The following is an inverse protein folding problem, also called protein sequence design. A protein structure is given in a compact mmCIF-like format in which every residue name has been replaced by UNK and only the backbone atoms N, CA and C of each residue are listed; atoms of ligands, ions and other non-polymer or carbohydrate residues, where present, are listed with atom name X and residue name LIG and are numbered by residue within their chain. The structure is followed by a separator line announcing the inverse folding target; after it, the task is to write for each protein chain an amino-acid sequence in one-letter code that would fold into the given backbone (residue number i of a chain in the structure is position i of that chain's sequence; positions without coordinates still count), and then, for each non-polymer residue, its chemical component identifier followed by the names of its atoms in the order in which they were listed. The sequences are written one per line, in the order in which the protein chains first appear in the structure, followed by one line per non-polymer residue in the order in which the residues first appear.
data_IF_724619224697
#
_entry.id   IF_724619224697
#
_cell.length_a   1.000
_cell.length_b   1.000
_cell.length_c   1.000
_cell.angle_alpha   90.00
_cell.angle_beta   90.00
_cell.angle_gamma   90.00
#
_symmetry.space_group_name_H-M   'P 1'
#
loop_
_entity.id
_entity.type
_entity.pdbx_description
1 polymer ?
#
# COMPACT_ATOMS: atom_id res chain seq x y z
N UNK A 1 -30.18 37.75 57.10
CA UNK A 1 -29.27 36.50 57.07
C UNK A 1 -28.42 36.47 55.40
N UNK A 2 -27.60 36.60 54.90
CA UNK A 2 -27.43 35.79 53.46
C UNK A 2 -25.80 36.41 53.11
N UNK A 3 -24.79 35.39 53.63
CA UNK A 3 -23.63 35.95 53.66
C UNK A 3 -23.41 35.04 51.92
N UNK A 4 -22.66 35.98 51.30
CA UNK A 4 -21.41 35.80 50.20
C UNK A 4 -20.11 34.69 50.54
N UNK A 5 -20.37 33.60 49.81
CA UNK A 5 -18.87 32.96 49.86
C UNK A 5 -18.24 33.29 48.32
N UNK A 6 -16.94 33.90 48.57
CA UNK A 6 -16.18 34.27 47.41
C UNK A 6 -15.14 32.92 46.58
N UNK A 7 -15.90 32.39 45.66
CA UNK A 7 -14.83 31.51 44.86
C UNK A 7 -13.85 31.53 44.65
N UNK A 8 -12.54 31.08 45.92
CA UNK A 8 -11.12 30.93 45.46
C UNK A 8 -10.61 30.27 44.28
N UNK A 9 -9.99 31.12 43.62
CA UNK A 9 -9.09 30.45 42.44
C UNK A 9 -7.91 29.80 43.12
N UNK A 10 -7.58 28.53 43.14
CA UNK A 10 -6.26 28.52 43.36
C UNK A 10 -5.47 28.29 41.96
N UNK A 11 -4.04 28.96 42.34
CA UNK A 11 -3.11 29.08 40.92
C UNK A 11 -3.02 27.47 41.08
N UNK A 12 -2.15 27.22 39.80
CA UNK A 12 -1.86 26.28 38.80
C UNK A 12 -0.41 26.18 39.25
N UNK A 13 0.34 24.89 39.99
CA UNK A 13 1.22 24.53 40.32
C UNK A 13 2.49 25.10 38.94
N UNK A 14 3.82 25.81 39.90
CA UNK A 14 4.83 26.56 38.79
C UNK A 14 5.45 24.40 38.36
N UNK A 15 5.85 24.89 37.32
CA UNK A 15 6.33 23.59 36.40
C UNK A 15 7.87 23.56 36.94
N UNK A 16 8.00 21.89 37.29
CA UNK A 16 9.51 21.46 37.64
C UNK A 16 10.63 21.58 37.32
N UNK A 17 12.14 21.34 37.54
CA UNK A 17 12.83 22.49 36.53
C UNK A 17 13.03 20.81 35.86
N UNK A 18 13.92 21.02 34.41
CA UNK A 18 13.97 19.48 33.39
C UNK A 18 15.12 18.92 34.02
N UNK A 19 14.75 17.46 33.93
CA UNK A 19 15.42 16.47 34.31
C UNK A 19 16.50 16.51 33.19
N UNK A 20 17.66 16.63 33.49
CA UNK A 20 19.61 16.73 33.33
C UNK A 20 19.39 15.41 32.83
N UNK A 21 19.27 14.52 31.89
CA UNK A 21 19.99 13.41 31.41
C UNK A 21 21.53 13.50 31.37
N UNK A 22 22.34 12.81 32.21
CA UNK A 22 23.88 12.89 32.34
C UNK A 22 24.28 11.73 30.98
N UNK A 23 24.49 12.44 29.91
CA UNK A 23 25.22 11.20 29.28
C UNK A 23 26.94 11.21 29.55
N UNK A 24 27.54 9.78 30.19
CA UNK A 24 28.78 10.18 31.13
C UNK A 24 29.45 9.39 29.18
N UNK A 25 30.04 10.14 29.25
CA UNK A 25 31.42 10.32 27.91
C UNK A 25 32.40 8.78 28.76
N UNK A 26 32.99 7.85 28.24
CA UNK A 26 34.17 6.83 28.49
C UNK A 26 35.19 7.78 27.88
N UNK A 27 36.01 8.00 28.82
CA UNK A 27 37.71 8.31 28.46
C UNK A 27 38.20 7.32 26.79
N UNK A 28 38.63 8.80 26.27
CA UNK A 28 39.60 8.74 25.26
C UNK A 28 40.48 7.40 25.73
N UNK A 29 40.95 5.84 25.17
CA UNK A 29 41.64 5.14 24.59
C UNK A 29 42.40 4.97 23.40
N UNK A 30 43.94 5.94 23.24
CA UNK A 30 45.32 6.03 22.16
C UNK A 30 45.13 4.32 21.98
N UNK A 31 45.61 3.65 20.53
CA UNK A 31 46.52 3.17 19.73
C UNK A 31 45.94 1.37 19.88
N UNK A 32 45.23 1.44 18.33
CA UNK A 32 45.69 0.16 17.98
C UNK A 32 45.54 0.27 16.28
N UNK A 33 45.69 0.28 15.33
CA UNK A 33 45.95 0.16 13.69
C UNK A 33 45.25 -1.60 13.74
N UNK A 34 44.27 -1.14 13.28
CA UNK A 34 44.23 -2.82 12.16
C UNK A 34 42.68 -2.37 10.78
N UNK A 35 42.91 -2.75 9.72
CA UNK A 35 41.96 -2.42 8.41
C UNK A 35 40.60 -3.35 8.90
N UNK A 36 39.74 -2.24 8.34
CA UNK A 36 38.56 -3.49 7.72
C UNK A 36 37.38 -3.38 8.81
N UNK A 37 36.20 -2.87 9.13
CA UNK A 37 35.15 -3.55 9.84
C UNK A 37 34.21 -2.57 9.08
N UNK A 38 33.34 -2.86 8.47
CA UNK A 38 31.71 -2.57 8.21
C UNK A 38 31.16 -2.33 9.56
N UNK A 39 30.14 -1.47 9.36
CA UNK A 39 29.46 -0.85 11.16
C UNK A 39 28.46 -2.20 11.04
N UNK A 40 27.75 -2.47 12.46
CA UNK A 40 27.18 -2.98 12.71
C UNK A 40 25.86 -3.63 12.05
N UNK A 41 25.63 -3.30 10.78
CA UNK A 41 24.25 -3.78 10.05
C UNK A 41 24.16 -5.73 10.91
N UNK A 42 23.35 -6.20 11.59
CA UNK A 42 23.03 -7.56 11.93
C UNK A 42 22.87 -7.81 10.22
N UNK A 43 23.50 -8.99 10.10
CA UNK A 43 22.80 -9.62 8.64
C UNK A 43 21.54 -10.28 8.92
N UNK A 44 20.31 -9.87 8.14
CA UNK A 44 19.15 -10.30 8.20
C UNK A 44 18.95 -11.97 8.38
N UNK A 45 19.85 -13.03 8.55
CA UNK A 45 20.09 -14.23 8.71
C UNK A 45 19.49 -14.25 10.00
N UNK A 46 19.16 -13.17 11.31
CA UNK A 46 18.59 -13.29 12.54
C UNK A 46 17.45 -12.98 12.97
N UNK A 47 16.59 -12.94 11.74
CA UNK A 47 14.83 -12.67 12.05
C UNK A 47 13.96 -13.92 11.77
N UNK A 48 14.04 -14.91 12.21
CA UNK A 48 12.93 -16.06 12.18
C UNK A 48 11.64 -15.56 12.14
N UNK A 49 11.43 -14.16 10.69
CA UNK A 49 9.86 -14.65 10.73
C UNK A 49 10.20 -16.01 10.13
N UNK A 50 8.64 -16.77 10.18
CA UNK A 50 8.44 -17.69 9.78
C UNK A 50 8.19 -17.58 8.15
N UNK A 51 8.86 -17.61 7.47
CA UNK A 51 8.58 -18.09 5.99
C UNK A 51 7.90 -19.23 5.74
N UNK A 52 6.57 -18.80 4.88
CA UNK A 52 5.95 -19.91 4.57
C UNK A 52 6.35 -20.74 3.52
N UNK A 53 7.59 -21.41 3.96
CA UNK A 53 8.57 -22.34 3.64
C UNK A 53 8.27 -24.13 4.34
N UNK A 54 7.12 -23.85 5.57
CA UNK A 54 7.75 -25.27 6.25
C UNK A 54 5.91 -26.45 5.64
N UNK A 55 5.42 -25.66 5.16
CA UNK A 55 4.20 -26.60 3.92
C UNK A 55 4.96 -27.32 2.85
N UNK A 56 5.49 -28.66 2.55
CA UNK A 56 5.97 -28.46 1.67
C UNK A 56 5.39 -28.99 0.08
N UNK A 57 6.19 -28.23 -0.58
CA UNK A 57 6.27 -28.14 -1.83
C UNK A 57 8.21 -28.15 -2.73
N UNK A 58 8.60 -28.90 -2.34
CA UNK A 58 9.35 -29.14 -3.32
C UNK A 58 10.97 -28.67 -2.88
N UNK A 59 11.76 -29.20 -2.19
CA UNK A 59 13.40 -29.20 -2.09
C UNK A 59 14.04 -28.94 -3.43
N UNK A 60 14.80 -28.31 -3.20
CA UNK A 60 16.40 -27.82 -2.87
C UNK A 60 16.79 -27.08 -2.06
N UNK A 61 17.11 -27.21 -0.93
CA UNK A 61 18.60 -26.52 -0.21
C UNK A 61 19.91 -26.21 -1.14
N UNK A 62 20.56 -25.24 -1.06
CA UNK A 62 21.91 -24.87 -1.28
C UNK A 62 22.87 -24.14 0.08
N UNK A 63 23.73 -24.92 -0.06
CA UNK A 63 24.87 -24.46 0.68
C UNK A 63 25.70 -23.27 -0.27
N UNK A 64 26.67 -22.33 0.73
CA UNK A 64 28.23 -21.97 0.11
C UNK A 64 27.52 -20.57 -0.75
N UNK A 65 27.00 -19.57 -0.46
CA UNK A 65 27.06 -18.22 -0.46
C UNK A 65 27.52 -17.90 -2.12
N UNK A 66 26.55 -18.09 -3.27
CA UNK A 66 26.44 -17.70 -4.78
C UNK A 66 24.94 -17.13 -4.70
N UNK A 67 25.11 -15.98 -4.98
CA UNK A 67 23.13 -15.91 -5.64
C UNK A 67 23.03 -16.40 -6.77
N UNK A 68 21.99 -16.55 -6.45
CA UNK A 68 21.09 -17.52 -8.15
C UNK A 68 20.01 -16.78 -8.69
N UNK A 69 19.93 -15.45 -8.83
CA UNK A 69 19.54 -14.53 -9.89
C UNK A 69 19.24 -14.80 -11.24
N UNK A 70 19.19 -16.23 -11.41
CA UNK A 70 18.77 -16.82 -13.03
C UNK A 70 17.83 -18.13 -13.06
N UNK A 71 17.20 -18.29 -12.02
CA UNK A 71 16.43 -19.36 -11.84
C UNK A 71 15.20 -19.37 -12.53
N UNK A 72 14.50 -20.26 -13.72
CA UNK A 72 13.25 -19.90 -14.38
C UNK A 72 12.43 -20.47 -13.29
N UNK A 73 12.63 -21.19 -12.17
CA UNK A 73 11.94 -21.91 -11.04
C UNK A 73 11.33 -20.65 -10.09
N UNK A 74 11.75 -19.49 -9.97
CA UNK A 74 12.12 -18.56 -9.36
C UNK A 74 10.70 -17.34 -9.71
N UNK A 75 10.32 -17.43 -11.23
CA UNK A 75 10.12 -16.83 -12.13
C UNK A 75 8.76 -17.07 -12.14
N UNK A 76 8.12 -18.78 -11.98
CA UNK A 76 6.97 -19.80 -11.72
C UNK A 76 6.79 -19.24 -10.40
N UNK A 77 7.24 -18.59 -9.49
CA UNK A 77 6.62 -18.36 -7.88
C UNK A 77 6.05 -16.93 -7.90
N UNK A 78 6.19 -15.86 -8.86
CA UNK A 78 5.98 -14.57 -8.78
C UNK A 78 4.14 -14.26 -8.46
N UNK A 79 4.05 -13.29 -7.79
CA UNK A 79 2.61 -12.18 -7.67
C UNK A 79 1.88 -13.26 -9.20
N UNK A 80 2.18 -12.34 -9.94
CA UNK A 80 2.14 -12.28 -11.23
C UNK A 80 1.66 -13.48 -11.76
N UNK A 81 2.14 -14.57 -12.26
CA UNK A 81 2.28 -15.47 -12.36
C UNK A 81 1.13 -16.30 -12.04
N UNK A 82 0.43 -16.15 -10.71
CA UNK A 82 -0.97 -16.48 -10.35
C UNK A 82 -1.86 -16.40 -10.96
N UNK A 83 -1.72 -15.02 -12.00
CA UNK A 83 -2.77 -14.40 -12.19
C UNK A 83 -2.90 -14.00 -14.14
N UNK A 84 -1.44 -14.86 -14.50
CA UNK A 84 -1.43 -14.62 -16.17
C UNK A 84 -2.66 -15.37 -17.02
N UNK A 85 -3.15 -14.87 -18.07
CA UNK A 85 -4.27 -15.63 -18.52
C UNK A 85 -5.48 -15.17 -17.96
N UNK A 86 -5.55 -14.39 -16.36
CA UNK A 86 -6.85 -14.33 -15.90
C UNK A 86 -6.99 -12.60 -15.68
N UNK A 87 -8.19 -12.14 -15.01
CA UNK A 87 -8.38 -10.80 -14.94
C UNK A 87 -8.23 -10.28 -13.13
N UNK A 88 -7.71 -9.45 -13.23
CA UNK A 88 -7.37 -8.54 -11.77
C UNK A 88 -8.19 -7.36 -11.83
N UNK A 89 -8.82 -7.31 -10.53
CA UNK A 89 -9.70 -5.83 -10.86
C UNK A 89 -9.29 -5.22 -9.39
N UNK A 90 -8.69 -3.96 -9.46
CA UNK A 90 -8.09 -3.38 -8.61
C UNK A 90 -9.04 -2.03 -7.85
N UNK A 91 -9.63 -1.53 -7.32
CA UNK A 91 -10.77 -1.34 -6.92
C UNK A 91 -10.15 0.02 -5.93
N UNK A 92 -10.41 1.24 -6.91
CA UNK A 92 -10.27 2.85 -5.67
C UNK A 92 -11.36 3.58 -5.42
N UNK A 93 -11.35 4.25 -4.29
CA UNK A 93 -12.22 5.46 -4.12
C UNK A 93 -12.18 6.89 -5.06
N UNK A 94 -10.93 7.22 -5.29
CA UNK A 94 -10.79 8.75 -6.54
C UNK A 94 -9.32 8.04 -7.15
N UNK A 95 -9.29 8.83 -8.69
CA UNK A 95 -8.18 8.85 -9.34
C UNK A 95 -6.96 9.27 -8.12
N UNK A 96 -6.16 8.38 -8.21
CA UNK A 96 -4.63 8.46 -7.49
C UNK A 96 -4.75 7.20 -6.56
N UNK A 97 -5.82 7.03 -6.29
CA UNK A 97 -5.28 5.92 -4.64
C UNK A 97 -4.70 4.33 -5.13
N UNK A 98 -5.32 3.96 -6.40
CA UNK A 98 -4.49 2.83 -6.79
C UNK A 98 -2.78 2.51 -7.07
N UNK A 99 -2.70 3.97 -7.45
CA UNK A 99 -1.27 4.44 -7.98
C UNK A 99 -0.41 4.30 -6.63
N UNK A 100 -1.13 5.43 -5.67
CA UNK A 100 -0.44 5.34 -4.63
C UNK A 100 -0.03 4.29 -3.84
N UNK A 101 -1.41 3.05 -3.90
CA UNK A 101 -1.73 1.99 -2.73
C UNK A 101 -0.82 1.15 -3.43
N UNK A 102 -0.60 0.56 -4.85
CA UNK A 102 -0.45 -0.48 -5.21
C UNK A 102 0.11 -0.39 -6.71
N UNK A 103 0.27 0.69 -7.52
CA UNK A 103 0.73 0.68 -8.76
C UNK A 103 2.41 0.34 -9.24
N UNK A 104 2.87 -0.03 -8.08
CA UNK A 104 4.07 -0.78 -8.64
C UNK A 104 3.36 -2.74 -9.09
N UNK A 105 2.50 -2.88 -8.22
CA UNK A 105 1.91 -4.03 -8.37
C UNK A 105 1.26 -4.33 -9.15
N UNK A 106 0.25 -3.01 -10.02
CA UNK A 106 -0.32 -3.11 -10.97
C UNK A 106 0.76 -2.95 -12.18
N UNK A 107 1.58 -2.32 -12.39
CA UNK A 107 2.52 -2.45 -13.21
C UNK A 107 3.46 -3.58 -13.61
N UNK A 108 3.16 -4.41 -12.75
CA UNK A 108 3.94 -6.01 -12.40
C UNK A 108 3.46 -7.07 -13.18
N UNK A 109 1.70 -6.81 -12.88
CA UNK A 109 0.67 -7.68 -13.08
C UNK A 109 0.43 -7.68 -14.56
N UNK A 110 0.38 -6.15 -15.17
CA UNK A 110 0.27 -5.90 -16.47
C UNK A 110 1.21 -6.35 -17.36
N UNK A 111 3.11 -6.17 -17.07
CA UNK A 111 3.77 -6.53 -17.84
C UNK A 111 4.00 -8.49 -17.73
N UNK A 112 3.32 -8.97 -17.23
CA UNK A 112 2.90 -10.58 -17.01
C UNK A 112 2.12 -10.88 -17.95
N UNK A 113 1.18 -9.94 -18.46
CA UNK A 113 -0.16 -10.09 -19.74
C UNK A 113 -0.91 -10.71 -18.61
N UNK A 114 -1.29 -9.91 -17.53
CA UNK A 114 -2.67 -9.98 -16.61
C UNK A 114 -3.37 -9.24 -17.24
N UNK A 115 -4.78 -9.48 -17.54
CA UNK A 115 -5.58 -8.16 -17.56
C UNK A 115 -5.85 -7.35 -16.43
N UNK A 116 -5.26 -6.20 -16.10
CA UNK A 116 -5.54 -4.96 -14.85
C UNK A 116 -6.69 -4.38 -15.18
N UNK A 117 -7.71 -4.37 -14.66
CA UNK A 117 -8.57 -3.56 -14.80
C UNK A 117 -8.67 -2.42 -13.58
N UNK A 118 -8.46 -1.00 -13.61
CA UNK A 118 -8.55 -0.12 -12.25
C UNK A 118 -9.58 0.25 -12.68
N UNK A 119 -10.30 -0.04 -11.87
CA UNK A 119 -12.11 0.31 -11.07
C UNK A 119 -11.81 1.87 -10.40
N UNK A 120 -12.40 2.90 -10.75
CA UNK A 120 -12.21 4.31 -9.69
C UNK A 120 -13.35 4.26 -9.78
N UNK A 121 -14.31 4.59 -8.10
CA UNK A 121 -15.65 4.16 -8.02
C UNK A 121 -16.16 5.90 -8.14
N UNK A 122 -15.34 7.14 -8.04
CA UNK A 122 -15.68 8.43 -7.61
C UNK A 122 -14.60 8.93 -8.53
N UNK A 123 -14.75 10.68 -8.91
CA UNK A 123 -14.78 11.74 -9.23
C UNK A 123 -15.43 12.84 -8.48
N UNK A 124 -14.55 13.43 -7.25
CA UNK A 124 -15.00 14.34 -6.52
C UNK A 124 -15.45 15.69 -6.85
N UNK A 125 -14.04 16.39 -7.85
CA UNK A 125 -13.47 17.63 -7.63
C UNK A 125 -12.91 17.47 -9.16
N UNK A 126 -12.92 18.96 -9.75
CA UNK A 126 -12.05 18.90 -11.15
C UNK A 126 -12.54 17.39 -12.14
N UNK A 127 -13.56 16.94 -12.58
CA UNK A 127 -14.05 16.20 -13.01
C UNK A 127 -12.91 16.01 -14.71
N UNK A 128 -13.25 16.62 -15.33
CA UNK A 128 -12.13 16.40 -16.62
C UNK A 128 -10.97 16.62 -16.58
N UNK A 129 -10.47 17.37 -15.82
CA UNK A 129 -9.09 17.19 -15.51
C UNK A 129 -8.94 15.63 -14.87
N UNK A 130 -9.25 15.29 -13.81
CA UNK A 130 -8.92 14.22 -12.87
C UNK A 130 -8.93 13.00 -13.51
N UNK A 131 -10.19 12.82 -14.64
CA UNK A 131 -10.76 11.78 -15.59
C UNK A 131 -9.46 11.90 -16.56
N UNK A 132 -9.10 12.90 -16.94
CA UNK A 132 -7.57 12.86 -18.15
C UNK A 132 -6.46 12.39 -17.37
N UNK A 133 -6.01 13.02 -15.97
CA UNK A 133 -5.10 12.22 -15.30
C UNK A 133 -5.02 10.92 -15.01
N UNK A 134 -6.22 10.17 -14.67
CA UNK A 134 -6.29 8.50 -14.36
C UNK A 134 -6.60 8.24 -16.02
N UNK A 135 -6.86 8.68 -16.62
CA UNK A 135 -6.33 7.92 -18.15
C UNK A 135 -5.32 7.80 -18.23
N UNK A 136 -4.41 8.85 -18.15
CA UNK A 136 -2.51 9.16 -18.36
C UNK A 136 -2.33 8.19 -17.70
N UNK A 137 -2.11 7.96 -16.22
CA UNK A 137 -1.67 6.92 -15.28
C UNK A 137 -2.03 5.49 -15.59
N UNK A 138 -3.32 5.31 -15.93
CA UNK A 138 -4.12 3.97 -16.74
C UNK A 138 -2.77 3.68 -17.41
N UNK A 139 -2.78 4.10 -18.44
CA UNK A 139 -1.91 4.08 -19.83
C UNK A 139 -0.24 3.66 -19.56
N UNK A 140 0.35 4.50 -18.52
CA UNK A 140 1.70 4.14 -18.02
C UNK A 140 1.28 2.72 -17.35
N UNK A 141 0.97 2.60 -16.39
CA UNK A 141 0.65 1.15 -15.89
C UNK A 141 0.42 0.12 -16.89
N UNK A 142 -0.54 0.38 -17.84
CA UNK A 142 -0.44 -0.91 -18.61
C UNK A 142 -1.76 -1.18 -18.64
N UNK A 143 -2.48 -0.68 -17.89
CA UNK A 143 -4.02 -0.71 -17.14
C UNK A 143 -5.41 -0.11 -17.91
N UNK A 144 -6.32 -1.02 -17.83
CA UNK A 144 -7.68 -0.13 -18.35
C UNK A 144 -8.06 0.39 -17.29
N UNK A 145 -8.48 1.35 -17.48
CA UNK A 145 -9.39 2.60 -16.75
C UNK A 145 -10.85 2.21 -17.17
N UNK A 146 -11.79 2.08 -15.54
CA UNK A 146 -13.19 2.01 -15.28
C UNK A 146 -13.14 3.13 -14.26
N UNK A 147 -13.83 4.08 -14.82
CA UNK A 147 -15.12 5.03 -14.08
C UNK A 147 -16.47 4.64 -13.50
N UNK A 148 -16.97 4.32 -12.31
CA UNK A 148 -18.24 3.86 -11.98
C UNK A 148 -19.20 4.77 -11.78
N UNK A 149 -19.15 5.99 -11.29
CA UNK A 149 -19.92 7.11 -11.15
C UNK A 149 -19.53 8.06 -12.27
N UNK A 150 -19.15 8.02 -13.66
CA UNK A 150 -18.86 9.22 -14.74
C UNK A 150 -20.25 10.08 -15.05
N UNK A 151 -20.01 10.44 -15.66
CA UNK A 151 -20.81 11.83 -16.00
C UNK A 151 -21.08 12.86 -14.96
N UNK A 152 -19.99 13.28 -13.84
CA UNK A 152 -19.95 14.47 -13.45
C UNK A 152 -19.21 14.19 -11.82
N UNK A 153 -19.00 15.64 -11.04
CA UNK A 153 -18.59 15.36 -10.05
C UNK A 153 -19.71 14.66 -9.14
N UNK A 154 -19.18 13.37 -8.08
CA UNK A 154 -19.90 12.62 -7.35
C UNK A 154 -19.71 12.66 -6.06
N UNK A 155 -19.76 11.98 -5.16
CA UNK A 155 -19.13 11.73 -3.62
C UNK A 155 -19.88 10.35 -3.22
N UNK A 156 -19.31 9.35 -2.82
CA UNK A 156 -19.40 7.85 -2.35
C UNK A 156 -19.98 8.21 -1.60
N UNK A 157 -20.21 9.52 -0.30
CA UNK A 157 -20.99 9.69 0.58
C UNK A 157 -22.59 10.04 0.31
N UNK A 158 -22.71 10.02 -1.20
CA UNK A 158 -23.72 10.68 -1.30
C UNK A 158 -24.56 9.72 -2.14
N UNK A 159 -23.71 8.33 -1.62
CA UNK A 159 -25.26 6.88 -2.31
C UNK A 159 -25.67 6.51 -1.81
N UNK A 160 -26.36 5.51 -1.88
CA UNK A 160 -26.97 4.73 -0.88
C UNK A 160 -26.11 3.57 -0.94
N UNK A 161 -25.63 2.63 0.68
CA UNK A 161 -24.71 1.64 0.41
C UNK A 161 -25.65 0.67 -0.54
N UNK A 162 -26.27 0.45 -0.78
CA UNK A 162 -27.35 -0.87 -1.49
C UNK A 162 -26.76 -0.39 -3.39
N UNK A 163 -26.94 1.02 -3.36
CA UNK A 163 -26.61 1.31 -4.91
C UNK A 163 -25.39 1.40 -5.05
N UNK A 164 -24.06 1.67 -4.14
CA UNK A 164 -22.91 1.40 -3.93
C UNK A 164 -22.39 -0.31 -4.18
N UNK A 165 -22.86 -1.52 -3.52
CA UNK A 165 -22.51 -2.73 -3.80
C UNK A 165 -23.44 -2.46 -5.04
N UNK A 166 -24.69 -2.46 -5.67
CA UNK A 166 -24.84 -2.93 -7.04
C UNK A 166 -23.78 -2.26 -7.95
N UNK A 167 -23.09 -1.38 -7.95
CA UNK A 167 -22.15 -0.93 -8.72
C UNK A 167 -21.17 -2.17 -9.02
N UNK A 168 -20.60 -1.97 -7.79
CA UNK A 168 -19.45 -3.12 -7.36
C UNK A 168 -19.24 -4.56 -7.88
N UNK A 169 -21.22 -5.21 -7.30
CA UNK A 169 -21.80 -6.57 -8.09
C UNK A 169 -21.31 -6.48 -9.44
N UNK A 170 -21.73 -5.49 -10.25
CA UNK A 170 -21.50 -5.56 -11.67
C UNK A 170 -20.63 -5.36 -12.39
N UNK A 171 -19.17 -4.52 -11.51
CA UNK A 171 -17.88 -5.15 -11.75
C UNK A 171 -17.60 -6.43 -11.41
N UNK A 172 -17.96 -7.03 -10.65
CA UNK A 172 -17.18 -8.41 -10.36
C UNK A 172 -17.73 -9.56 -11.19
N UNK A 173 -19.33 -9.46 -11.72
CA UNK A 173 -20.25 -9.73 -12.69
C UNK A 173 -19.47 -9.64 -14.07
N UNK A 174 -19.38 -8.71 -14.36
CA UNK A 174 -19.09 -8.43 -15.88
C UNK A 174 -17.54 -8.86 -15.75
N UNK A 175 -16.35 -8.68 -14.99
CA UNK A 175 -14.94 -8.89 -15.18
C UNK A 175 -14.84 -10.63 -14.58
N UNK A 176 -15.55 -10.75 -13.76
CA UNK A 176 -15.28 -12.16 -13.18
C UNK A 176 -13.86 -12.24 -12.64
N UNK A 177 -13.12 -11.29 -12.02
CA UNK A 177 -11.61 -11.16 -11.12
C UNK A 177 -11.39 -12.83 -10.65
N UNK A 178 -10.27 -13.28 -11.05
CA UNK A 178 -9.62 -14.09 -9.78
C UNK A 178 -8.80 -13.48 -9.16
N UNK A 179 -8.91 -12.15 -8.74
CA UNK A 179 -8.47 -11.78 -7.87
C UNK A 179 -8.89 -10.35 -7.66
N UNK A 180 -8.79 -9.13 -6.05
CA UNK A 180 -9.38 -8.17 -6.45
C UNK A 180 -8.71 -7.43 -5.03
N UNK A 181 -8.00 -6.26 -5.89
CA UNK A 181 -7.28 -5.30 -4.90
C UNK A 181 -7.86 -3.78 -4.23
N UNK A 182 -8.02 -3.58 -3.19
CA UNK A 182 -8.70 -2.68 -2.81
C UNK A 182 -8.53 -1.56 -1.53
N UNK A 183 -8.81 -1.00 -0.83
CA UNK A 183 -8.53 -0.37 0.40
C UNK A 183 -8.31 -1.18 1.32
N UNK A 184 -8.28 -0.73 2.66
CA UNK A 184 -8.47 -1.26 3.74
C UNK A 184 -9.34 -1.00 4.84
N UNK A 185 -9.83 -2.02 5.77
CA UNK A 185 -11.03 -2.01 6.25
C UNK A 185 -10.47 -0.28 7.54
N UNK A 186 -9.44 -0.04 7.70
CA UNK A 186 -8.62 1.27 8.59
C UNK A 186 -8.34 2.30 7.48
N UNK A 187 -8.70 3.14 7.28
CA UNK A 187 -8.46 4.45 6.53
C UNK A 187 -9.27 5.65 7.20
N UNK A 188 -8.43 7.20 7.46
CA UNK A 188 -8.89 7.66 7.51
C UNK A 188 -9.75 8.52 6.61
N UNK A 189 -9.54 8.05 5.40
CA UNK A 189 -10.89 8.61 4.58
C UNK A 189 -11.83 7.66 4.23
N UNK A 190 -12.95 8.51 4.39
CA UNK A 190 -14.42 7.42 5.13
C UNK A 190 -15.00 6.86 3.35
N UNK A 191 -14.64 7.70 2.56
CA UNK A 191 -14.57 6.91 1.20
C UNK A 191 -14.12 5.62 0.93
N UNK A 192 -12.75 5.25 1.32
CA UNK A 192 -11.68 3.93 1.50
C UNK A 192 -12.34 3.08 2.27
N UNK A 193 -12.88 3.36 3.61
CA UNK A 193 -13.42 2.54 3.90
C UNK A 193 -14.74 1.83 3.68
N UNK A 194 -16.17 2.74 2.90
CA UNK A 194 -16.77 2.26 2.57
C UNK A 194 -17.01 1.52 0.85
N UNK A 195 -15.68 1.86 0.50
CA UNK A 195 -15.45 1.02 -0.69
C UNK A 195 -14.67 -0.21 -0.40
N UNK A 196 -14.17 -0.52 0.61
CA UNK A 196 -13.45 -2.15 1.87
C UNK A 196 -14.88 -2.70 1.46
N UNK A 197 -15.51 -1.97 2.86
CA UNK A 197 -17.12 -2.93 2.90
C UNK A 197 -18.01 -3.42 1.83
N UNK A 198 -18.35 -2.11 0.90
CA UNK A 198 -18.21 -2.55 -0.54
C UNK A 198 -18.08 -3.75 -0.99
N UNK A 199 -16.47 -3.23 -1.39
CA UNK A 199 -16.17 -5.03 -2.09
C UNK A 199 -16.08 -6.35 -1.15
N UNK A 200 -15.91 -5.81 -0.02
CA UNK A 200 -15.90 -7.73 1.20
C UNK A 200 -17.28 -8.04 0.80
N UNK A 201 -18.56 -7.16 0.75
CA UNK A 201 -19.89 -7.80 0.01
C UNK A 201 -20.32 -8.11 -1.07
N UNK A 202 -19.53 -7.54 -2.62
CA UNK A 202 -19.28 -8.46 -3.43
C UNK A 202 -18.55 -10.17 -3.60
N UNK A 203 -17.88 -10.15 -2.19
CA UNK A 203 -17.71 -11.39 -2.05
C UNK A 203 -18.12 -13.01 -2.30
N UNK A 204 -19.98 -12.51 -2.00
CA UNK A 204 -20.56 -13.60 -1.99
C UNK A 204 -21.05 -14.28 -3.62
N UNK A 205 -20.47 -13.29 -4.84
CA UNK A 205 -20.56 -13.43 -6.01
C UNK A 205 -20.22 -14.36 -6.64
N UNK A 206 -18.73 -14.38 -6.10
CA UNK A 206 -17.83 -15.41 -6.54
C UNK A 206 -16.22 -15.81 -5.76
N UNK A 207 -15.46 -16.57 -5.96
CA UNK A 207 -14.57 -16.86 -4.83
C UNK A 207 -13.04 -16.52 -5.59
N UNK A 208 -12.50 -15.38 -5.37
CA UNK A 208 -11.72 -14.97 -5.73
C UNK A 208 -10.43 -14.38 -4.69
N UNK A 209 -9.19 -14.34 -4.83
CA UNK A 209 -8.38 -13.61 -3.88
C UNK A 209 -8.80 -12.42 -3.40
N UNK A 210 -8.26 -12.17 -2.20
CA UNK A 210 -8.72 -10.43 -1.93
C UNK A 210 -8.01 -10.02 -1.05
N UNK A 211 -7.18 -8.97 -1.46
CA UNK A 211 -6.06 -8.03 -1.28
C UNK A 211 -6.48 -6.58 -1.12
N UNK A 212 -6.08 -6.04 0.46
CA UNK A 212 -6.19 -4.74 0.64
C UNK A 212 -4.92 -3.44 0.76
N UNK A 213 -4.86 -3.03 0.46
CA UNK A 213 -4.02 -1.85 0.42
C UNK A 213 -4.37 -0.36 1.23
N UNK A 214 -2.96 0.71 1.28
CA UNK A 214 -3.30 1.58 2.16
C UNK A 214 -2.54 2.55 1.52
N UNK A 215 -3.48 3.67 0.83
CA UNK A 215 -2.76 4.76 -0.27
C UNK A 215 -2.30 5.49 0.47
N UNK A 216 -2.58 6.19 1.83
CA UNK A 216 -3.24 7.54 2.41
C UNK A 216 -1.57 7.94 3.70
N UNK A 217 -0.38 6.83 3.22
CA UNK A 217 0.33 7.47 3.95
C UNK A 217 0.81 9.15 4.18
N UNK A 218 0.42 9.76 2.64
CA UNK A 218 0.65 10.64 2.10
C UNK A 218 0.72 11.94 3.22
N UNK A 219 -0.74 11.61 4.22
CA UNK A 219 -0.48 12.53 5.35
C UNK A 219 -0.42 12.54 6.87
N UNK A 220 0.18 13.11 7.00
CA UNK A 220 0.28 13.43 8.82
C UNK A 220 -0.69 12.45 9.51
N UNK A 221 -1.41 11.26 9.03
CA UNK A 221 -2.81 10.63 10.06
C UNK A 221 -2.02 9.07 10.20
N UNK A 222 -1.78 9.37 11.23
CA UNK A 222 -1.11 7.63 11.49
C UNK A 222 -2.80 6.71 11.37
N UNK A 223 -2.49 5.99 10.75
CA UNK A 223 -3.46 4.58 10.36
C UNK A 223 -3.20 3.47 10.16
N UNK A 224 -3.02 2.00 11.01
CA UNK A 224 -2.22 1.42 11.38
C UNK A 224 -2.69 0.36 10.33
N UNK A 225 -1.26 -0.17 9.41
CA UNK A 225 -2.15 -0.73 8.34
C UNK A 225 -0.07 -1.59 8.37
N UNK A 226 -1.03 -3.27 8.76
CA UNK A 226 0.19 -4.59 8.80
C UNK A 226 -0.01 -5.37 7.62
N UNK A 227 1.29 -5.06 6.71
CA UNK A 227 0.79 -5.98 5.26
C UNK A 227 1.07 -7.45 6.13
N UNK A 228 0.79 -8.38 5.08
CA UNK A 228 0.85 -9.47 5.35
C UNK A 228 1.37 -10.60 3.91
N UNK A 229 1.26 -9.31 2.79
CA UNK A 229 1.65 -9.88 1.68
C UNK A 229 3.35 -8.84 1.18
N UNK A 230 4.27 -9.14 0.66
CA UNK A 230 4.85 -8.22 -0.01
C UNK A 230 5.25 -8.43 -1.17
N UNK A 231 5.03 -7.54 -2.20
CA UNK A 231 5.09 -7.84 -3.60
C UNK A 231 6.71 -7.44 -4.13
N UNK A 232 7.33 -7.83 -4.83
CA UNK A 232 8.79 -7.26 -4.92
C UNK A 232 8.43 -6.33 -6.62
N UNK A 233 8.39 -4.92 -6.31
CA UNK A 233 8.32 -3.95 -7.19
C UNK A 233 9.23 -2.97 -8.00
N UNK A 234 10.55 -3.91 -7.62
CA UNK A 234 12.17 -3.12 -8.04
C UNK A 234 11.68 -2.85 -9.80
N UNK A 235 11.34 -3.57 -10.21
CA UNK A 235 11.31 -3.42 -11.26
C UNK A 235 10.72 -2.47 -12.23
N UNK A 236 9.46 -1.94 -10.76
CA UNK A 236 7.91 -1.68 -11.29
C UNK A 236 8.19 -0.26 -11.24
N UNK A 237 8.93 0.03 -9.92
CA UNK A 237 8.87 1.38 -9.07
C UNK A 237 8.91 2.67 -9.65
N UNK A 238 9.68 2.79 -10.78
CA UNK A 238 9.75 4.33 -11.47
C UNK A 238 8.72 4.17 -12.36
N UNK A 239 7.87 3.42 -12.82
CA UNK A 239 6.29 2.90 -13.32
C UNK A 239 5.33 3.71 -12.76
N UNK A 240 5.32 3.05 -11.38
CA UNK A 240 4.57 3.19 -9.97
C UNK A 240 4.48 4.98 -10.12
N UNK A 241 5.65 5.59 -10.10
CA UNK A 241 6.10 6.86 -9.54
C UNK A 241 5.89 7.63 -10.90
N UNK A 242 6.05 7.90 -11.78
CA UNK A 242 5.60 8.27 -13.22
C UNK A 242 3.63 8.01 -13.19
N UNK A 243 3.16 7.25 -12.82
CA UNK A 243 1.82 7.44 -12.86
C UNK A 243 1.23 7.80 -11.96
N UNK A 244 1.66 8.14 -10.47
CA UNK A 244 1.64 8.82 -9.24
C UNK A 244 1.61 10.01 -10.29
N UNK A 245 2.70 10.95 -10.68
CA UNK A 245 2.89 12.21 -11.14
C UNK A 245 2.17 12.59 -12.53
N UNK A 246 1.13 11.42 -13.02
CA UNK A 246 0.49 12.15 -13.98
C UNK A 246 -1.18 12.93 -13.55
N UNK A 247 -0.66 12.51 -12.03
CA UNK A 247 -1.97 13.34 -10.80
C UNK A 247 -2.03 14.55 -10.46
N UNK A 248 -0.82 15.60 -11.58
CA UNK A 248 -0.45 16.69 -11.60
C UNK A 248 -1.25 17.54 -10.69
N UNK A 249 -1.91 17.78 -10.64
CA UNK A 249 -3.67 18.86 -9.87
C UNK A 249 -3.19 18.15 -8.80
N UNK A 250 -3.24 16.87 -8.22
CA UNK A 250 -3.60 16.59 -6.69
C UNK A 250 -1.85 16.43 -5.99
N UNK A 251 -0.77 16.41 -7.02
CA UNK A 251 0.58 16.34 -6.28
C UNK A 251 1.07 17.79 -6.14
N UNK A 252 1.95 18.10 -7.00
CA UNK A 252 2.22 19.38 -7.85
C UNK A 252 1.82 20.77 -6.66
N UNK A 253 0.21 21.28 -7.25
CA UNK A 253 -0.64 22.02 -7.08
C UNK A 253 -0.26 22.30 -5.18
N UNK A 254 -0.26 21.52 -4.86
CA UNK A 254 -0.52 20.77 -3.18
C UNK A 254 1.01 20.92 -2.54
N UNK A 255 1.92 20.63 -3.11
CA UNK A 255 3.21 20.51 -2.29
C UNK A 255 3.74 19.53 -1.86
N UNK A 256 2.99 18.17 -2.16
CA UNK A 256 2.85 17.32 -1.92
C UNK A 256 4.41 16.51 -2.96
N UNK A 257 5.20 15.49 -2.12
CA UNK A 257 6.04 15.04 -3.23
C UNK A 257 5.71 13.47 -3.22
N UNK A 258 5.72 12.62 -4.06
CA UNK A 258 5.69 11.40 -4.85
C UNK A 258 6.79 10.33 -4.12
N UNK A 259 8.36 11.25 -3.65
CA UNK A 259 9.22 10.21 -3.30
C UNK A 259 8.90 9.29 -1.86
N UNK A 260 8.36 9.57 -1.54
CA UNK A 260 7.38 9.45 0.08
C UNK A 260 7.10 7.52 -0.42
N UNK A 261 6.45 7.74 -1.14
CA UNK A 261 5.84 6.71 -1.76
C UNK A 261 7.47 5.52 -2.33
N UNK A 262 8.47 6.43 -2.53
CA UNK A 262 9.55 5.29 -3.17
C UNK A 262 10.17 4.51 -1.46
N UNK A 263 10.33 5.52 -1.02
CA UNK A 263 10.86 5.54 1.19
C UNK A 263 9.75 4.63 1.30
N UNK A 264 9.15 4.37 1.15
CA UNK A 264 7.74 3.08 1.82
C UNK A 264 8.54 2.48 1.45
N UNK A 265 8.17 2.04 -0.20
CA UNK A 265 8.67 0.90 -0.56
C UNK A 265 10.04 0.26 -0.58
N UNK A 266 10.64 1.19 -0.39
CA UNK A 266 12.02 0.36 -0.20
C UNK A 266 12.33 0.23 1.67
N UNK A 267 11.73 0.57 2.53
CA UNK A 267 11.06 -0.04 3.41
C UNK A 267 11.00 -1.22 4.06
N UNK A 268 9.83 -1.37 3.03
CA UNK A 268 8.92 -3.26 2.92
C UNK A 268 9.88 -3.43 2.39
N UNK A 269 10.72 -3.37 1.22
CA UNK A 269 11.78 -4.37 0.50
C UNK A 269 12.56 -4.53 0.99
N UNK A 270 13.42 -3.67 2.19
CA UNK A 270 14.51 -4.46 3.51
C UNK A 270 13.51 -5.23 4.18
N UNK A 271 12.77 -5.43 4.73
CA UNK A 271 11.42 -6.48 5.72
C UNK A 271 11.64 -8.17 4.57
N UNK A 272 11.73 -8.00 3.20
CA UNK A 272 12.03 -9.06 2.70
C UNK A 272 12.81 -9.28 1.60
N UNK A 273 13.95 -8.90 1.71
CA UNK A 273 15.55 -8.49 1.06
C UNK A 273 15.35 -8.48 -0.23
N UNK A 274 14.54 -7.49 -0.66
CA UNK A 274 14.18 -6.96 -2.27
C UNK A 274 14.86 -5.34 -2.19
N UNK A 275 15.31 -4.57 -3.10
CA UNK A 275 15.08 -3.12 -3.25
C UNK A 275 13.78 -2.40 -3.00
N UNK A 276 12.43 -2.90 -3.22
CA UNK A 276 11.50 -1.84 -3.50
C UNK A 276 10.56 -2.99 -3.36
N UNK A 277 9.84 -2.96 -2.28
CA UNK A 277 8.31 -3.97 -2.44
C UNK A 277 7.21 -3.06 -1.81
N UNK A 278 5.87 -3.64 -2.67
CA UNK A 278 4.54 -2.48 -1.86
C UNK A 278 3.92 -3.73 -1.15
N UNK A 279 3.44 -3.10 0.48
CA UNK A 279 2.63 -4.42 1.19
C UNK A 279 1.40 -4.05 0.87
N UNK A 280 0.44 -5.60 0.84
CA UNK A 280 0.10 -5.98 0.85
C UNK A 280 -0.72 -6.39 2.05
N UNK A 281 -2.47 -6.62 2.44
CA UNK A 281 -2.80 -7.35 3.01
C UNK A 281 -4.00 -8.46 2.70
N UNK A 282 -3.61 -9.62 3.30
CA UNK A 282 -4.41 -10.64 2.37
C UNK A 282 -5.76 -10.99 3.46
N UNK A 283 -7.09 -10.24 2.65
CA UNK A 283 -8.57 -10.77 3.58
C UNK A 283 -8.78 -12.45 3.29
N UNK A 284 -8.14 -12.80 2.03
CA UNK A 284 -8.99 -13.88 1.70
C UNK A 284 -7.85 -14.32 0.08
N UNK A 285 -7.43 -15.89 0.70
CA UNK A 285 -6.92 -16.67 -0.63
C UNK A 285 -7.50 -17.80 -0.55
N UNK A 286 -7.93 -17.94 -2.52
CA UNK A 286 -8.50 -19.24 -2.76
C UNK A 286 -7.53 -20.42 -3.57
N UNK A 287 -7.86 -21.30 -2.57
CA UNK A 287 -6.51 -22.41 -3.07
C UNK A 287 -7.71 -23.38 -3.91
N UNK A 288 -7.36 -23.72 -4.83
CA UNK A 288 -8.46 -24.60 -5.75
C UNK A 288 -7.83 -26.56 -5.52
#
# INVERSE_FOLDING_TARGET
MGGQLPLGLRAAPQPGPPLRLSVGHPAARDGHDARGAAGPHVPAERFHAVHVSDAPLGAAITQGGQSICSDPAVSARSFAARYVGATVVAVGAHPDDLELGAGGTLAALSAAGVQVVMAICSVPADYDTRVSEAKDSAAILGCELRILMAGGCKRIEDVKNHQLVGLLDGLVREYKPLAVLTHGPTDFHHDHVQIYHGMVATQRLACFDFYSFLPTMCRPVPVPFQPRAYIDVSHTIDTKLRAIAAHKSQFYARGLTFEFYRDIARVNGRMVGVEYAEGLDINKLVFA
#
